data_IF_516499346333
#
_entry.id   IF_516499346333
#
_cell.length_a   1.000
_cell.length_b   1.000
_cell.length_c   1.000
_cell.angle_alpha   90.00
_cell.angle_beta   90.00
_cell.angle_gamma   90.00
#
_symmetry.space_group_name_H-M   'P 1'
#
loop_
_entity.id
_entity.type
_entity.pdbx_description
1 polymer ?
#
# COMPACT_ATOMS: atom_id res chain seq x y z
N UNK A 1 -17.78 -59.94 -84.04
CA UNK A 1 -17.59 -61.12 -83.14
C UNK A 1 -17.20 -60.45 -81.79
N UNK A 2 -17.95 -61.32 -81.35
CA UNK A 2 -17.65 -61.60 -79.45
C UNK A 2 -17.41 -60.98 -78.80
N UNK A 3 -18.05 -60.57 -77.64
CA UNK A 3 -18.99 -61.38 -76.71
C UNK A 3 -18.04 -60.52 -75.00
N UNK A 4 -18.89 -59.97 -74.19
CA UNK A 4 -19.20 -60.52 -72.95
C UNK A 4 -17.82 -59.75 -71.95
N UNK A 5 -18.40 -59.48 -71.05
CA UNK A 5 -19.48 -59.58 -69.96
C UNK A 5 -19.27 -58.52 -68.83
N UNK A 6 -20.38 -58.11 -68.08
CA UNK A 6 -19.99 -57.39 -66.84
C UNK A 6 -19.87 -58.05 -65.73
N UNK A 7 -19.21 -57.46 -64.34
CA UNK A 7 -19.44 -57.67 -63.85
C UNK A 7 -19.52 -56.46 -62.58
N UNK A 8 -21.09 -56.57 -61.99
CA UNK A 8 -21.09 -55.87 -61.17
C UNK A 8 -20.78 -56.01 -59.72
N UNK A 9 -19.83 -55.25 -59.15
CA UNK A 9 -19.35 -55.65 -57.80
C UNK A 9 -20.40 -54.36 -56.95
N UNK A 10 -21.18 -54.57 -56.27
CA UNK A 10 -21.86 -53.85 -55.30
C UNK A 10 -21.09 -53.46 -53.88
N UNK A 11 -20.35 -52.78 -53.44
CA UNK A 11 -19.42 -52.28 -52.24
C UNK A 11 -20.58 -52.20 -51.02
N UNK A 12 -20.86 -52.89 -50.73
CA UNK A 12 -21.60 -52.70 -49.37
C UNK A 12 -21.14 -51.27 -48.02
N UNK A 13 -21.69 -50.17 -48.43
CA UNK A 13 -21.05 -49.27 -47.77
C UNK A 13 -21.90 -48.89 -45.93
N UNK A 14 -20.63 -50.01 -45.04
CA UNK A 14 -20.81 -49.97 -43.98
C UNK A 14 -21.22 -48.78 -43.24
N UNK A 15 -22.34 -48.20 -42.60
CA UNK A 15 -22.49 -46.79 -41.79
C UNK A 15 -21.75 -46.86 -40.68
N UNK A 16 -20.41 -46.14 -40.92
CA UNK A 16 -19.55 -45.67 -39.63
C UNK A 16 -20.84 -44.95 -38.30
N UNK A 17 -20.47 -45.66 -37.32
CA UNK A 17 -20.97 -45.40 -35.73
C UNK A 17 -20.40 -44.34 -35.58
N UNK A 18 -21.26 -43.13 -35.24
CA UNK A 18 -20.43 -41.53 -34.42
C UNK A 18 -20.71 -42.09 -33.17
N UNK A 19 -19.47 -42.22 -32.39
CA UNK A 19 -19.43 -42.18 -31.13
C UNK A 19 -19.92 -40.92 -30.88
N UNK A 20 -21.21 -40.60 -30.16
CA UNK A 20 -21.35 -38.98 -29.72
C UNK A 20 -20.69 -39.27 -28.53
N UNK A 21 -19.79 -38.56 -28.10
CA UNK A 21 -19.47 -38.37 -27.08
C UNK A 21 -19.86 -37.38 -26.14
N UNK A 22 -20.97 -37.98 -25.34
CA UNK A 22 -22.05 -37.12 -24.51
C UNK A 22 -21.17 -36.73 -23.09
N UNK A 23 -20.69 -35.22 -23.63
CA UNK A 23 -20.37 -34.82 -22.72
C UNK A 23 -21.34 -34.36 -20.95
N UNK A 24 -20.95 -34.98 -19.99
CA UNK A 24 -21.61 -35.16 -19.23
C UNK A 24 -21.60 -33.33 -18.67
N UNK A 25 -22.36 -32.55 -18.70
CA UNK A 25 -22.31 -31.56 -18.08
C UNK A 25 -22.97 -31.51 -16.51
N UNK A 26 -22.23 -32.32 -15.76
CA UNK A 26 -22.61 -32.01 -14.41
C UNK A 26 -22.91 -30.85 -13.76
N UNK A 27 -24.24 -30.51 -13.57
CA UNK A 27 -25.04 -29.47 -12.90
C UNK A 27 -24.74 -29.44 -11.51
N UNK A 28 -23.91 -28.24 -10.60
CA UNK A 28 -23.71 -28.28 -9.59
C UNK A 28 -25.16 -28.26 -8.80
N UNK A 29 -24.93 -29.41 -7.70
CA UNK A 29 -26.29 -29.33 -6.81
C UNK A 29 -26.01 -28.13 -5.86
N UNK A 30 -27.39 -28.04 -6.07
CA UNK A 30 -28.01 -26.51 -4.38
C UNK A 30 -27.23 -27.14 -3.18
N UNK A 31 -26.92 -28.07 -2.70
CA UNK A 31 -26.19 -28.50 -1.10
C UNK A 31 -25.18 -27.89 -1.62
N UNK A 32 -24.40 -28.79 -2.95
CA UNK A 32 -22.49 -28.69 -3.07
C UNK A 32 -22.45 -26.96 -2.61
N UNK A 33 -23.42 -26.17 -3.26
CA UNK A 33 -22.72 -24.80 -3.62
C UNK A 33 -23.29 -24.29 -1.69
N UNK A 34 -24.12 -24.80 -1.38
CA UNK A 34 -24.67 -24.40 0.47
C UNK A 34 -23.11 -24.43 0.95
N UNK A 35 -22.60 -25.71 0.90
CA UNK A 35 -21.24 -26.54 1.76
C UNK A 35 -19.77 -25.51 1.30
N UNK A 36 -20.42 -25.11 0.00
CA UNK A 36 -18.92 -24.36 -0.19
C UNK A 36 -18.73 -22.69 0.24
N UNK A 37 -19.98 -22.29 0.41
CA UNK A 37 -20.48 -20.91 0.61
C UNK A 37 -20.10 -21.15 2.33
N UNK A 38 -20.76 -21.82 2.87
CA UNK A 38 -20.38 -22.34 4.36
C UNK A 38 -18.91 -21.98 4.58
N UNK A 39 -18.23 -23.32 3.94
CA UNK A 39 -16.84 -23.45 4.23
C UNK A 39 -15.84 -21.86 3.74
N UNK A 40 -16.73 -21.55 2.82
CA UNK A 40 -15.96 -19.99 2.70
C UNK A 40 -16.50 -18.91 3.50
N UNK A 41 -17.36 -18.62 4.47
CA UNK A 41 -17.95 -18.48 5.55
C UNK A 41 -17.03 -18.36 6.57
N UNK A 42 -17.08 -19.59 7.03
CA UNK A 42 -15.97 -19.76 8.52
C UNK A 42 -14.58 -19.58 8.08
N UNK A 43 -14.37 -19.78 6.90
CA UNK A 43 -12.71 -19.02 6.87
C UNK A 43 -12.74 -17.99 6.48
N UNK A 44 -13.40 -17.12 5.71
CA UNK A 44 -13.47 -15.90 5.69
C UNK A 44 -13.30 -14.93 7.41
N UNK A 45 -14.25 -15.42 8.23
CA UNK A 45 -14.20 -14.91 9.56
C UNK A 45 -13.09 -14.81 10.43
N UNK A 46 -12.23 -15.91 10.42
CA UNK A 46 -10.86 -15.87 10.32
C UNK A 46 -9.65 -15.34 9.99
N UNK A 47 -10.03 -14.63 8.55
CA UNK A 47 -9.09 -13.87 8.13
C UNK A 47 -8.91 -12.36 8.17
N UNK A 48 -10.47 -12.13 8.40
CA UNK A 48 -10.44 -9.99 8.82
C UNK A 48 -10.13 -10.10 9.82
N UNK A 49 -9.72 -10.32 11.25
CA UNK A 49 -8.72 -10.10 12.34
C UNK A 49 -7.32 -9.64 11.90
N UNK A 50 -6.81 -10.28 11.07
CA UNK A 50 -5.26 -10.66 11.28
C UNK A 50 -4.94 -9.38 9.94
N UNK A 51 -5.98 -9.25 8.88
CA UNK A 51 -5.67 -8.29 7.75
C UNK A 51 -5.53 -6.67 8.65
N UNK A 52 -6.46 -6.01 9.90
CA UNK A 52 -6.28 -4.70 10.75
C UNK A 52 -5.06 -4.77 11.06
N UNK A 53 -4.50 -6.05 12.04
CA UNK A 53 -3.15 -6.05 12.29
C UNK A 53 -2.01 -5.61 11.63
N UNK A 54 -1.62 -6.00 10.54
CA UNK A 54 -0.87 -5.85 9.85
C UNK A 54 -0.60 -4.45 8.93
N UNK A 55 -1.96 -4.18 8.52
CA UNK A 55 -2.37 -2.84 7.86
C UNK A 55 -2.07 -1.54 9.42
N UNK A 56 -1.66 -1.86 10.52
CA UNK A 56 -1.39 -0.75 11.39
C UNK A 56 0.07 -0.84 11.69
N UNK A 57 0.70 -1.92 11.63
CA UNK A 57 2.26 -2.04 11.65
C UNK A 57 2.99 -1.26 10.33
N UNK A 58 2.33 -1.38 9.46
CA UNK A 58 2.36 -1.23 7.75
C UNK A 58 2.69 0.56 7.98
N UNK A 59 1.56 1.10 8.58
CA UNK A 59 1.59 2.41 8.79
C UNK A 59 2.33 2.96 10.02
N UNK A 60 2.79 2.41 11.01
CA UNK A 60 3.48 2.65 11.95
C UNK A 60 5.32 2.94 11.37
N UNK A 61 5.49 1.83 10.64
CA UNK A 61 6.44 1.54 10.07
C UNK A 61 6.71 2.82 8.85
N UNK A 62 5.70 3.01 7.71
CA UNK A 62 5.64 4.43 6.66
C UNK A 62 6.15 5.64 7.80
N UNK A 63 5.10 5.86 8.43
CA UNK A 63 5.23 6.73 9.41
C UNK A 63 7.12 7.32 9.95
N UNK A 64 7.85 5.77 10.35
CA UNK A 64 9.06 6.29 11.16
C UNK A 64 9.94 6.39 9.71
N UNK A 65 9.94 5.98 8.67
CA UNK A 65 10.42 5.89 7.51
C UNK A 65 10.52 7.18 6.98
N UNK A 66 9.00 8.00 6.40
CA UNK A 66 9.02 9.39 6.87
C UNK A 66 9.86 9.93 7.74
N UNK A 67 9.74 10.30 8.73
CA UNK A 67 10.31 11.16 9.97
C UNK A 67 11.42 10.61 9.81
N UNK A 68 12.13 9.77 9.62
CA UNK A 68 13.42 9.60 9.37
C UNK A 68 14.00 10.38 8.00
N UNK A 69 13.51 10.51 7.05
CA UNK A 69 13.63 11.35 6.27
C UNK A 69 13.79 12.73 6.41
N UNK A 70 12.35 13.44 6.93
CA UNK A 70 12.56 14.64 6.95
C UNK A 70 13.15 14.84 8.16
N UNK A 71 13.84 13.88 9.18
CA UNK A 71 14.86 14.34 9.90
C UNK A 71 16.51 14.12 9.60
N UNK A 72 16.80 13.73 8.75
CA UNK A 72 17.62 13.89 7.94
C UNK A 72 17.73 15.37 6.90
N UNK A 73 16.77 15.47 6.71
CA UNK A 73 16.68 16.62 5.89
C UNK A 73 17.23 18.11 6.71
N UNK A 74 16.70 17.77 7.95
CA UNK A 74 16.49 18.79 9.09
C UNK A 74 18.31 19.10 9.66
N UNK A 75 18.85 17.71 9.39
CA UNK A 75 20.02 18.01 9.53
C UNK A 75 21.13 18.31 8.95
N UNK A 76 21.00 18.34 7.51
CA UNK A 76 20.99 18.87 6.35
C UNK A 76 21.02 19.97 6.14
N UNK A 77 19.78 20.74 6.59
CA UNK A 77 19.16 22.27 6.90
C UNK A 77 20.34 22.69 8.03
N UNK A 78 20.62 22.48 9.05
CA UNK A 78 21.29 22.75 10.22
C UNK A 78 22.66 22.67 9.89
N UNK A 79 23.50 21.75 9.06
CA UNK A 79 24.78 21.72 8.32
C UNK A 79 24.88 23.37 7.71
N UNK A 80 24.15 23.58 6.53
CA UNK A 80 23.56 24.38 5.81
C UNK A 80 23.93 25.98 6.82
N UNK A 81 23.02 25.92 7.37
CA UNK A 81 22.19 27.17 7.81
C UNK A 81 22.70 27.58 9.77
N UNK A 82 23.38 26.19 9.86
CA UNK A 82 23.95 26.31 11.41
C UNK A 82 22.99 26.95 12.81
N UNK A 83 21.66 26.43 12.06
CA UNK A 83 20.46 25.88 13.00
C UNK A 83 19.47 25.04 12.47
N UNK A 84 18.79 24.81 13.38
CA UNK A 84 17.23 24.46 12.77
C UNK A 84 15.72 25.15 11.63
N UNK A 85 15.50 24.64 10.84
CA UNK A 85 14.01 25.75 10.86
C UNK A 85 13.38 26.46 12.39
N UNK A 86 12.76 27.65 12.56
CA UNK A 86 11.81 27.64 13.98
C UNK A 86 10.87 27.03 13.29
N UNK A 87 9.78 26.86 14.39
CA UNK A 87 8.65 25.94 14.64
C UNK A 87 7.70 26.91 13.60
N UNK A 88 7.80 28.36 13.59
CA UNK A 88 6.90 29.17 12.60
C UNK A 88 7.50 28.95 11.44
N UNK A 89 8.73 29.00 10.95
CA UNK A 89 9.06 28.20 9.72
C UNK A 89 8.97 27.09 9.20
N UNK A 90 8.83 25.83 10.27
CA UNK A 90 8.03 25.13 9.69
C UNK A 90 8.92 23.81 9.28
N UNK A 91 8.18 22.75 8.41
CA UNK A 91 9.11 21.60 7.64
C UNK A 91 8.83 22.55 6.42
N UNK A 92 8.04 23.48 6.18
CA UNK A 92 8.73 23.96 4.47
C UNK A 92 9.44 24.70 4.59
N UNK A 93 10.07 24.78 5.68
CA UNK A 93 11.40 25.49 4.83
C UNK A 93 12.16 24.57 4.63
N UNK A 94 12.25 23.24 4.63
CA UNK A 94 12.74 22.37 3.86
C UNK A 94 12.66 22.39 2.09
N UNK A 95 11.20 22.71 1.74
CA UNK A 95 11.25 22.50 0.20
C UNK A 95 11.25 23.87 -0.08
N UNK A 96 10.75 25.02 0.60
CA UNK A 96 10.68 26.56 -0.06
C UNK A 96 11.41 27.46 1.11
N UNK A 97 12.36 28.13 0.66
CA UNK A 97 13.03 29.05 1.30
C UNK A 97 12.58 30.00 2.16
N UNK A 98 12.79 30.11 3.70
CA UNK A 98 12.13 31.09 4.58
C UNK A 98 11.93 32.48 4.39
N UNK A 99 10.94 33.25 4.18
CA UNK A 99 10.75 34.29 4.09
C UNK A 99 10.61 35.01 5.66
N UNK A 100 10.00 34.37 6.56
CA UNK A 100 10.15 34.67 7.92
C UNK A 100 10.91 33.85 8.71
N UNK A 101 11.05 34.91 9.69
CA UNK A 101 12.34 34.72 10.73
C UNK A 101 13.32 34.80 10.82
N UNK A 102 14.08 33.95 11.49
CA UNK A 102 15.67 33.83 10.85
C UNK A 102 16.18 33.56 9.71
N UNK A 103 16.61 34.33 8.55
CA UNK A 103 16.86 34.72 7.73
C UNK A 103 18.03 33.03 7.32
N UNK A 104 17.54 32.13 6.05
CA UNK A 104 18.39 30.83 5.90
C UNK A 104 19.76 31.38 5.03
N UNK A 105 20.22 32.10 5.03
CA UNK A 105 21.52 32.30 4.66
C UNK A 105 22.09 31.85 3.40
N UNK A 106 22.56 30.40 3.76
CA UNK A 106 22.83 29.11 2.87
C UNK A 106 22.08 28.16 2.56
N UNK A 107 20.56 28.62 2.53
CA UNK A 107 19.48 27.80 1.95
C UNK A 107 20.27 27.07 0.52
N UNK A 108 20.12 25.61 0.28
CA UNK A 108 20.15 25.06 -0.92
C UNK A 108 19.19 25.27 -2.03
N UNK A 109 19.53 25.54 -2.93
CA UNK A 109 18.66 26.03 -4.18
C UNK A 109 17.87 24.60 -4.46
N UNK A 110 17.10 24.66 -4.65
CA UNK A 110 16.36 22.98 -4.60
C UNK A 110 15.55 22.63 -3.03
N UNK A 111 15.79 22.89 -2.98
CA UNK A 111 15.33 22.67 -1.31
C UNK A 111 16.09 21.47 -0.68
N UNK A 112 15.37 20.61 0.75
CA UNK A 112 16.64 19.56 1.19
C UNK A 112 15.63 18.05 0.73
N UNK A 113 14.49 18.51 0.77
CA UNK A 113 13.04 17.39 0.18
C UNK A 113 12.49 17.53 -1.24
N UNK A 114 11.86 16.64 -2.00
CA UNK A 114 11.28 17.13 -3.02
C UNK A 114 9.87 18.06 -2.68
N UNK A 115 9.07 17.11 -1.48
CA UNK A 115 8.03 17.41 -1.21
C UNK A 115 7.56 16.43 0.58
N UNK A 116 6.63 17.43 0.82
CA UNK A 116 6.38 17.03 2.46
C UNK A 116 5.30 16.06 2.05
N UNK A 117 5.57 15.20 3.00
CA UNK A 117 3.95 14.10 2.64
C UNK A 117 3.00 14.19 3.75
N UNK A 118 1.91 13.76 3.59
CA UNK A 118 0.53 13.68 4.70
C UNK A 118 1.57 12.25 5.31
N UNK A 119 1.11 12.10 6.35
CA UNK A 119 1.47 10.78 7.46
C UNK A 119 0.15 9.56 6.71
N UNK A 120 0.75 8.30 7.01
CA UNK A 120 -0.21 7.10 6.54
C UNK A 120 -1.79 7.36 6.81
N UNK A 121 -2.10 8.12 8.05
CA UNK A 121 -3.33 8.34 8.24
C UNK A 121 -4.20 9.82 7.39
N UNK A 122 -2.91 10.32 6.48
CA UNK A 122 -3.74 11.42 5.99
C UNK A 122 -3.18 12.75 6.12
N UNK A 123 -2.58 12.69 7.66
CA UNK A 123 -2.66 14.33 8.36
C UNK A 123 -0.91 15.10 8.20
N UNK A 124 -0.78 16.24 8.58
CA UNK A 124 0.45 16.87 7.73
C UNK A 124 1.24 16.15 9.64
N UNK A 125 2.78 16.06 9.28
CA UNK A 125 3.45 15.57 9.88
C UNK A 125 3.93 17.21 11.03
N UNK A 126 3.80 16.93 12.39
CA UNK A 126 3.75 18.30 13.40
C UNK A 126 5.20 18.46 13.54
N UNK A 127 5.66 19.42 14.10
CA UNK A 127 7.37 20.28 14.08
C UNK A 127 7.25 20.96 15.22
N UNK A 128 8.27 20.72 15.81
CA UNK A 128 8.70 21.81 17.35
C UNK A 128 10.15 22.14 17.26
N UNK A 129 10.77 23.14 17.57
CA UNK A 129 12.11 23.37 17.21
C UNK A 129 12.35 24.80 18.37
N UNK A 130 12.90 24.75 19.43
CA UNK A 130 13.10 23.50 19.91
C UNK A 130 12.72 22.49 20.51
N UNK A 131 12.69 21.41 20.50
CA UNK A 131 12.04 19.98 20.73
C UNK A 131 11.70 19.80 22.13
N UNK A 132 10.90 19.04 22.68
CA UNK A 132 10.44 18.88 23.94
C UNK A 132 11.07 17.18 24.22
N UNK A 133 11.94 16.35 23.42
CA UNK A 133 11.91 15.17 23.44
C UNK A 133 13.84 15.20 23.00
N UNK A 134 13.94 16.26 21.88
CA UNK A 134 15.63 16.23 21.37
C UNK A 134 15.47 17.95 21.15
N UNK A 135 16.43 18.07 20.09
CA UNK A 135 16.73 19.03 20.03
C UNK A 135 15.95 19.92 18.43
N UNK A 136 15.33 19.09 18.24
CA UNK A 136 14.04 19.16 17.20
C UNK A 136 12.71 18.19 17.65
N UNK A 137 11.92 18.03 17.21
CA UNK A 137 10.66 16.97 17.26
C UNK A 137 9.89 17.04 16.09
N UNK A 138 9.87 15.74 15.28
CA UNK A 138 9.09 15.94 14.45
C UNK A 138 8.44 14.24 14.29
N UNK A 139 7.03 14.45 14.43
CA UNK A 139 6.14 13.34 14.59
C UNK A 139 4.71 13.71 14.24
N UNK A 140 3.80 12.42 14.15
CA UNK A 140 2.40 12.39 13.72
C UNK A 140 1.85 12.23 14.75
N UNK A 141 0.28 12.28 15.09
CA UNK A 141 -0.60 12.43 15.88
C UNK A 141 -1.50 11.09 15.51
N UNK A 142 -1.01 10.14 15.08
CA UNK A 142 -1.60 8.98 14.58
C UNK A 142 -3.28 9.29 13.77
N UNK A 143 -4.13 8.38 13.95
CA UNK A 143 -5.51 8.25 13.19
C UNK A 143 -6.85 9.38 13.93
N UNK A 144 -6.17 9.85 14.96
CA UNK A 144 -7.37 10.65 16.02
C UNK A 144 -6.84 12.00 15.55
N UNK A 145 -6.06 12.46 15.22
CA UNK A 145 -4.67 13.57 15.43
C UNK A 145 -4.63 14.62 16.60
N UNK A 146 -4.67 13.20 17.88
CA UNK A 146 -4.51 14.28 19.28
C UNK A 146 -3.78 13.73 19.67
N UNK A 147 -2.78 14.39 20.68
CA UNK A 147 -1.86 13.78 21.66
C UNK A 147 -2.26 12.77 22.43
N UNK A 148 -1.16 11.84 22.43
CA UNK A 148 -0.91 10.20 23.06
C UNK A 148 -1.69 9.59 22.26
N UNK A 149 -2.64 8.64 23.10
CA UNK A 149 -3.89 7.56 22.16
C UNK A 149 -2.52 6.30 22.55
N UNK A 150 -3.38 5.16 21.68
CA UNK A 150 -2.66 3.85 21.35
C UNK A 150 -3.33 3.50 20.51
N UNK A 151 -2.58 2.09 19.50
CA UNK A 151 -2.41 1.59 18.48
C UNK A 151 -2.59 2.54 18.02
N UNK A 152 -3.75 2.37 16.94
CA UNK A 152 -3.72 3.66 15.16
C UNK A 152 -3.48 5.15 16.30
N UNK A 153 -3.93 4.93 17.04
CA UNK A 153 -4.33 6.26 17.43
C UNK A 153 -2.82 6.98 18.21
N UNK A 154 -1.72 6.49 18.62
CA UNK A 154 -0.78 6.82 19.12
C UNK A 154 0.57 7.73 18.38
N UNK A 155 0.85 8.67 19.15
CA UNK A 155 1.82 9.46 18.30
C UNK A 155 3.19 8.49 17.67
N UNK A 156 3.45 8.84 16.98
CA UNK A 156 5.19 8.45 16.61
C UNK A 156 5.54 9.69 16.16
N UNK A 157 7.12 9.91 16.91
CA UNK A 157 7.78 10.64 16.70
C UNK A 157 9.49 10.49 16.35
N UNK A 158 9.98 11.79 16.25
CA UNK A 158 11.82 11.23 16.07
C UNK A 158 12.29 10.95 17.34
N UNK A 159 11.69 10.49 18.47
CA UNK A 159 12.10 9.64 19.20
C UNK A 159 11.62 8.48 19.77
N UNK A 160 11.37 7.73 18.20
CA UNK A 160 11.02 5.78 18.20
C UNK A 160 11.78 5.57 17.20
N UNK A 161 12.81 6.63 16.52
CA UNK A 161 13.37 5.65 15.32
C UNK A 161 14.50 5.10 16.07
#
# INVERSE_FOLDING_TARGET
MSNLSNFSAAASLSPSRVLRNGRFSGGFTLIEIMVVVTIIAILGAFMVPKLTGFTHEARVTAAKQDISTIMGALKMYRLHNQRYPTTEQGLQALIEKPTAGPAANNWQSGGYIEKLRNDPWGKPYQYLSPGIRGEVDVFSLGADGQPGGAGDDADIGSWDL
#
